data_IF_504501433116
#
_entry.id   IF_504501433116
#
_cell.length_a   1.000
_cell.length_b   1.000
_cell.length_c   1.000
_cell.angle_alpha   90.00
_cell.angle_beta   90.00
_cell.angle_gamma   90.00
#
_symmetry.space_group_name_H-M   'P 1'
#
loop_
_entity.id
_entity.type
_entity.pdbx_description
1 polymer ?
#
# COMPACT_ATOMS: atom_id res chain seq x y z
N UNK A 1 -58.57 14.19 9.62
CA UNK A 1 -56.73 14.39 9.92
C UNK A 1 -56.62 12.99 9.23
N UNK A 2 -55.36 13.70 8.56
CA UNK A 2 -54.76 13.26 7.20
C UNK A 2 -52.84 12.58 7.86
N UNK A 3 -52.98 11.11 8.33
CA UNK A 3 -51.79 10.64 8.78
C UNK A 3 -50.96 10.37 7.49
N UNK A 4 -50.23 11.18 6.50
CA UNK A 4 -49.39 11.04 6.00
C UNK A 4 -48.06 9.66 6.78
N UNK A 5 -48.47 8.86 5.63
CA UNK A 5 -47.10 7.84 6.33
C UNK A 5 -46.02 8.17 5.80
N UNK A 6 -44.83 8.77 6.08
CA UNK A 6 -43.36 9.19 6.08
C UNK A 6 -42.60 7.51 5.48
N UNK A 7 -42.75 7.21 4.02
CA UNK A 7 -41.82 5.85 4.09
C UNK A 7 -40.11 6.56 3.91
N UNK A 8 -39.65 6.46 4.77
CA UNK A 8 -38.34 6.45 5.19
C UNK A 8 -37.89 5.50 4.38
N UNK A 9 -37.43 5.65 2.74
CA UNK A 9 -36.23 4.67 2.00
C UNK A 9 -34.53 4.58 2.59
N UNK A 10 -34.53 4.04 3.27
CA UNK A 10 -33.38 3.28 4.06
C UNK A 10 -32.57 3.22 2.75
N UNK A 11 -32.09 4.65 2.53
CA UNK A 11 -30.68 4.64 1.56
C UNK A 11 -29.73 3.30 1.47
N UNK A 12 -29.84 2.13 0.87
CA UNK A 12 -28.86 1.11 0.44
C UNK A 12 -27.35 2.02 0.13
N UNK A 13 -26.66 1.32 1.22
CA UNK A 13 -25.06 2.05 1.06
C UNK A 13 -24.64 1.80 -0.22
N UNK A 14 -24.14 2.47 -1.54
CA UNK A 14 -23.71 1.99 -2.34
C UNK A 14 -22.50 0.78 -2.21
N UNK A 15 -23.01 -0.10 -2.91
CA UNK A 15 -21.46 -1.20 -3.19
C UNK A 15 -20.50 -0.84 -4.77
N UNK A 16 -19.80 -1.05 -4.34
CA UNK A 16 -18.13 -0.51 -4.77
C UNK A 16 -17.67 -1.80 -5.22
N UNK A 17 -17.63 -1.52 -6.88
CA UNK A 17 -17.27 -2.58 -7.71
C UNK A 17 -15.87 -2.93 -7.05
N UNK A 18 -15.15 -4.49 -6.78
CA UNK A 18 -13.92 -4.58 -6.60
C UNK A 18 -13.39 -5.42 -7.87
N UNK A 19 -11.74 -5.61 -8.03
CA UNK A 19 -11.30 -6.32 -8.73
C UNK A 19 -10.43 -7.03 -8.09
N UNK A 20 -10.03 -8.28 -8.29
CA UNK A 20 -9.13 -9.40 -7.60
C UNK A 20 -8.60 -10.36 -8.44
N UNK A 21 -7.54 -9.91 -8.12
CA UNK A 21 -5.98 -10.69 -9.54
C UNK A 21 -5.15 -11.64 -8.26
N UNK A 22 -5.05 -12.87 -9.16
CA UNK A 22 -4.27 -13.93 -8.19
C UNK A 22 -3.51 -14.58 -9.19
N UNK A 23 -2.37 -13.96 -8.82
CA UNK A 23 -1.19 -14.07 -9.77
C UNK A 23 -0.03 -14.94 -9.05
N UNK A 24 0.42 -15.91 -10.01
CA UNK A 24 2.26 -16.19 -10.08
C UNK A 24 3.06 -15.23 -9.69
N UNK A 25 3.92 -14.72 -8.52
CA UNK A 25 5.26 -13.79 -8.39
C UNK A 25 5.77 -13.64 -9.48
N UNK A 26 6.30 -14.72 -10.01
CA UNK A 26 7.30 -14.83 -11.05
C UNK A 26 6.89 -14.14 -12.60
N UNK A 27 5.59 -14.64 -13.48
CA UNK A 27 5.71 -14.79 -14.03
C UNK A 27 4.88 -13.33 -14.22
N UNK A 28 4.09 -13.04 -13.34
CA UNK A 28 2.64 -12.49 -13.22
C UNK A 28 1.42 -13.16 -13.72
N UNK A 29 1.34 -14.70 -14.12
CA UNK A 29 0.29 -14.93 -14.61
C UNK A 29 -1.16 -15.15 -13.82
N UNK A 30 -2.15 -14.96 -14.37
CA UNK A 30 -3.51 -15.08 -13.15
C UNK A 30 -3.62 -16.61 -13.15
N UNK A 31 -3.78 -17.33 -11.88
CA UNK A 31 -3.43 -18.80 -11.27
C UNK A 31 -4.84 -19.26 -11.60
N UNK A 32 -5.02 -20.19 -11.61
CA UNK A 32 -6.45 -21.83 -11.60
C UNK A 32 -6.15 -21.93 -10.44
N UNK A 33 -7.46 -22.54 -9.96
CA UNK A 33 -7.10 -23.34 -9.24
C UNK A 33 -7.30 -23.19 -7.83
N UNK A 34 -6.71 -22.08 -7.43
CA UNK A 34 -6.73 -21.35 -5.69
C UNK A 34 -8.21 -21.35 -5.13
N UNK A 35 -8.57 -21.48 -4.03
CA UNK A 35 -10.24 -21.14 -3.41
C UNK A 35 -9.98 -19.86 -2.25
N UNK A 36 -10.88 -19.11 -2.62
CA UNK A 36 -10.99 -17.82 -2.04
C UNK A 36 -12.26 -17.85 -1.20
N UNK A 37 -12.01 -17.06 0.17
CA UNK A 37 -12.80 -16.29 0.68
C UNK A 37 -12.75 -14.65 1.08
N UNK A 38 -14.37 -14.05 1.01
CA UNK A 38 -14.12 -12.86 1.98
C UNK A 38 -14.69 -12.73 2.89
N UNK A 39 -14.28 -12.34 4.20
CA UNK A 39 -14.42 -12.61 5.88
C UNK A 39 -15.05 -10.44 5.89
N UNK A 40 -16.05 -10.40 6.61
CA UNK A 40 -16.12 -8.85 7.55
C UNK A 40 -15.19 -8.91 8.29
N UNK A 41 -14.60 -7.80 8.23
CA UNK A 41 -13.89 -7.06 9.58
C UNK A 41 -12.50 -7.99 9.42
N UNK A 42 -11.91 -8.19 10.12
CA UNK A 42 -10.37 -8.29 10.80
C UNK A 42 -10.02 -9.89 10.79
N UNK A 43 -11.38 -10.77 11.55
CA UNK A 43 -10.48 -12.27 11.66
C UNK A 43 -10.89 -13.10 10.51
N UNK A 44 -9.72 -13.67 9.83
CA UNK A 44 -9.73 -14.53 8.63
C UNK A 44 -10.17 -15.99 8.87
N UNK A 45 -10.83 -16.08 10.12
CA UNK A 45 -12.15 -17.26 10.89
C UNK A 45 -13.01 -17.29 10.58
N UNK A 46 -13.54 -16.09 10.48
CA UNK A 46 -15.24 -15.53 10.22
C UNK A 46 -15.91 -16.17 9.42
N UNK A 47 -16.62 -16.47 9.11
CA UNK A 47 -17.59 -16.59 7.47
C UNK A 47 -17.63 -15.93 6.65
N UNK A 48 -17.55 -16.36 5.52
CA UNK A 48 -17.84 -15.44 4.05
C UNK A 48 -18.69 -14.70 3.98
N UNK A 49 -18.83 -13.49 3.67
CA UNK A 49 -19.49 -12.85 3.00
C UNK A 49 -20.60 -13.24 1.97
N UNK A 50 -21.84 -13.39 1.94
CA UNK A 50 -22.27 -14.13 1.21
C UNK A 50 -22.06 -13.78 -0.49
N UNK A 51 -21.92 -14.93 -1.03
CA UNK A 51 -21.68 -14.98 -2.64
C UNK A 51 -20.25 -14.62 -2.68
N UNK A 52 -19.35 -14.94 -1.44
CA UNK A 52 -18.25 -14.57 -1.46
C UNK A 52 -16.94 -15.34 -1.31
N UNK A 53 -17.30 -16.61 -1.55
CA UNK A 53 -16.37 -17.79 -1.82
C UNK A 53 -16.39 -18.39 -3.31
N UNK A 54 -15.06 -18.75 -4.14
CA UNK A 54 -14.90 -19.09 -5.13
C UNK A 54 -13.53 -19.52 -5.72
N UNK A 55 -13.04 -20.03 -6.42
CA UNK A 55 -11.88 -20.66 -6.90
C UNK A 55 -11.89 -20.16 -8.52
N UNK A 56 -10.71 -19.65 -8.15
CA UNK A 56 -9.91 -19.07 -9.34
C UNK A 56 -10.10 -19.74 -10.63
N UNK A 57 -10.25 -19.10 -11.62
CA UNK A 57 -10.20 -19.54 -13.30
C UNK A 57 -9.48 -19.34 -13.90
N UNK A 58 -8.21 -18.60 -13.83
CA UNK A 58 -7.22 -17.83 -14.20
C UNK A 58 -7.65 -16.31 -15.00
N UNK A 59 -8.11 -15.53 -14.46
CA UNK A 59 -8.93 -14.40 -14.42
C UNK A 59 -9.07 -13.84 -13.44
N UNK A 60 -8.94 -11.90 -13.64
CA UNK A 60 -9.73 -11.16 -12.89
C UNK A 60 -11.01 -11.63 -12.11
N UNK A 61 -11.15 -11.85 -10.83
CA UNK A 61 -12.86 -11.86 -10.24
C UNK A 61 -12.94 -10.28 -9.90
N UNK A 62 -14.35 -10.29 -10.63
CA UNK A 62 -15.27 -8.90 -9.80
C UNK A 62 -16.47 -9.38 -8.92
N UNK A 63 -16.63 -8.52 -7.97
CA UNK A 63 -17.44 -8.44 -7.02
C UNK A 63 -18.07 -7.14 -6.45
N UNK A 64 -18.79 -7.25 -5.80
CA UNK A 64 -19.08 -6.08 -4.71
C UNK A 64 -19.32 -5.77 -3.38
N UNK A 65 -18.85 -4.85 -3.42
CA UNK A 65 -18.74 -4.51 -1.36
C UNK A 65 -19.19 -3.17 -0.89
N UNK A 66 -20.00 -3.56 0.15
CA UNK A 66 -20.58 -2.52 0.90
C UNK A 66 -19.08 -1.40 1.26
N UNK A 67 -19.14 0.03 1.93
CA UNK A 67 -18.43 -0.02 2.77
C UNK A 67 -17.93 0.11 4.02
N UNK A 68 -16.74 -0.45 4.32
CA UNK A 68 -16.38 -1.39 5.74
C UNK A 68 -15.20 -1.93 5.53
N UNK A 69 -14.53 -2.52 6.24
CA UNK A 69 -13.06 -3.57 6.42
C UNK A 69 -13.57 -4.92 6.39
N UNK A 70 -12.59 -5.92 5.61
CA UNK A 70 -13.18 -7.03 5.35
C UNK A 70 -11.57 -7.93 5.44
N UNK A 71 -11.79 -9.18 4.75
CA UNK A 71 -10.50 -10.01 5.02
C UNK A 71 -10.49 -10.39 4.14
N UNK A 72 -9.78 -10.67 3.10
CA UNK A 72 -9.60 -11.96 1.77
C UNK A 72 -8.40 -13.05 2.11
N UNK A 73 -8.94 -14.05 2.50
CA UNK A 73 -8.42 -15.32 2.85
C UNK A 73 -8.42 -16.05 1.68
N UNK A 74 -6.74 -16.58 1.30
CA UNK A 74 -6.69 -17.82 0.43
C UNK A 74 -7.11 -19.25 1.43
N UNK A 75 -7.89 -19.86 0.72
CA UNK A 75 -8.36 -21.01 1.39
C UNK A 75 -7.72 -21.67 1.38
N UNK A 76 -7.56 -22.61 -0.53
CA UNK A 76 -6.72 -23.15 -0.74
C UNK A 76 -5.74 -23.06 -1.61
N UNK A 77 -4.51 -23.26 -2.22
CA UNK A 77 -3.77 -22.84 -3.67
C UNK A 77 -3.64 -24.38 -4.13
N UNK A 78 -3.26 -23.95 -5.39
CA UNK A 78 -2.82 -24.93 -6.40
C UNK A 78 -1.75 -26.11 -5.93
N UNK A 79 -1.36 -27.25 -6.13
CA UNK A 79 0.18 -28.42 -6.18
C UNK A 79 1.28 -26.88 -6.82
N UNK A 80 2.35 -27.33 -5.72
CA UNK A 80 3.18 -26.58 -6.23
C UNK A 80 3.60 -24.72 -5.69
N UNK A 81 2.78 -24.50 -5.11
CA UNK A 81 2.60 -23.28 -4.58
C UNK A 81 2.80 -22.65 -2.84
N UNK A 82 2.84 -21.46 -2.28
CA UNK A 82 2.92 -21.38 -1.17
C UNK A 82 1.90 -20.60 -1.24
N UNK A 83 0.61 -20.97 -0.08
CA UNK A 83 0.01 -20.54 0.37
C UNK A 83 0.22 -18.66 0.69
N UNK A 84 -0.53 -17.93 0.55
CA UNK A 84 -0.45 -16.51 0.88
C UNK A 84 -1.36 -16.35 2.03
N UNK A 85 -1.02 -15.44 2.68
CA UNK A 85 -1.35 -14.64 4.11
C UNK A 85 -2.67 -13.92 3.96
N UNK A 86 -3.52 -13.81 4.85
CA UNK A 86 -4.72 -13.27 4.25
C UNK A 86 -4.39 -11.50 4.20
N UNK A 87 -5.22 -11.04 3.64
CA UNK A 87 -4.91 -9.34 3.33
C UNK A 87 -6.26 -8.99 3.50
N UNK A 88 -5.82 -8.03 4.63
CA UNK A 88 -6.83 -7.15 5.07
C UNK A 88 -6.96 -5.97 4.77
N UNK A 89 -8.06 -5.51 3.90
CA UNK A 89 -8.71 -4.03 3.50
C UNK A 89 -9.80 -3.62 4.08
N UNK A 90 -9.68 -1.74 3.51
CA UNK A 90 -10.87 -1.17 3.96
C UNK A 90 -11.38 -0.71 2.29
N UNK A 91 -12.79 -0.58 2.24
CA UNK A 91 -13.53 -0.43 1.38
C UNK A 91 -13.72 1.38 1.92
N UNK A 92 -13.66 2.66 1.19
CA UNK A 92 -14.21 3.90 1.48
C UNK A 92 -15.31 3.67 0.88
N UNK A 93 -16.30 4.78 1.28
CA UNK A 93 -17.56 4.89 0.98
C UNK A 93 -17.47 5.57 -0.42
N UNK A 94 -16.33 6.47 -0.59
CA UNK A 94 -15.87 7.32 -2.23
C UNK A 94 -15.32 6.32 -2.77
N UNK A 95 -15.38 4.84 -2.79
CA UNK A 95 -14.86 4.09 -3.59
C UNK A 95 -13.30 3.77 -3.59
N UNK A 96 -12.49 4.15 -2.81
CA UNK A 96 -11.22 3.59 -2.54
C UNK A 96 -11.05 2.41 -1.94
N UNK A 97 -9.93 1.32 -2.30
CA UNK A 97 -9.14 0.92 -1.11
C UNK A 97 -8.23 1.09 -0.25
N UNK A 98 -7.80 0.72 0.81
CA UNK A 98 -7.10 0.81 1.76
C UNK A 98 -6.44 -0.57 2.17
N UNK A 99 -5.46 -0.90 2.33
CA UNK A 99 -4.62 -2.70 2.70
C UNK A 99 -3.98 -1.53 4.16
N UNK A 100 -3.96 -2.77 5.04
CA UNK A 100 -3.09 -2.28 6.43
C UNK A 100 -1.58 -2.54 6.53
N UNK A 101 -1.13 -1.70 5.43
CA UNK A 101 0.54 -2.04 5.14
C UNK A 101 1.31 -1.21 5.94
N UNK A 102 2.06 -1.42 6.55
CA UNK A 102 2.79 -0.52 7.54
C UNK A 102 4.06 -0.10 6.52
N UNK A 103 4.35 1.21 7.01
CA UNK A 103 5.06 2.14 5.93
C UNK A 103 6.01 2.86 6.93
N UNK A 104 7.31 2.87 6.81
CA UNK A 104 8.50 3.81 7.54
C UNK A 104 8.91 5.07 7.16
N UNK A 105 8.97 5.88 7.82
CA UNK A 105 8.96 7.75 7.37
C UNK A 105 10.22 7.62 8.06
N UNK A 106 11.17 8.14 6.69
CA UNK A 106 12.59 8.75 7.34
C UNK A 106 12.99 9.95 6.10
N UNK A 107 13.40 11.06 7.04
CA UNK A 107 13.95 11.82 6.15
C UNK A 107 15.40 11.70 5.43
N UNK A 108 15.86 12.22 4.55
CA UNK A 108 17.03 11.76 3.64
C UNK A 108 17.78 13.21 3.43
N UNK A 109 18.68 13.40 5.01
CA UNK A 109 19.77 14.77 5.36
C UNK A 109 20.21 14.80 3.51
N UNK A 110 20.67 16.31 3.29
CA UNK A 110 21.29 16.62 2.48
C UNK A 110 21.42 15.93 1.04
N UNK A 111 19.72 16.18 0.98
CA UNK A 111 19.50 15.04 -1.09
C UNK A 111 19.78 16.23 -1.58
N UNK A 112 19.72 17.07 -1.34
CA UNK A 112 20.02 18.54 -2.18
C UNK A 112 21.01 19.59 -2.31
N UNK A 113 21.34 20.57 -2.98
CA UNK A 113 22.38 21.37 -2.67
C UNK A 113 22.08 22.30 -1.65
N UNK A 114 22.87 22.97 -1.17
CA UNK A 114 23.26 23.69 -0.06
C UNK A 114 22.19 24.80 -0.24
N UNK A 115 22.47 25.56 -1.97
CA UNK A 115 21.83 26.59 -2.08
C UNK A 115 20.68 26.69 -2.78
N UNK A 116 19.50 25.30 -2.73
CA UNK A 116 18.60 25.12 -2.59
C UNK A 116 17.89 25.69 -2.03
N UNK A 117 18.31 25.93 -0.71
CA UNK A 117 17.91 26.43 0.90
C UNK A 117 16.86 25.07 1.15
N UNK A 118 16.75 24.01 0.80
CA UNK A 118 16.07 23.06 0.94
C UNK A 118 16.50 21.79 1.02
N UNK A 119 17.31 21.12 1.76
CA UNK A 119 18.46 19.97 1.73
C UNK A 119 18.15 18.83 1.63
N UNK A 120 16.69 18.44 3.19
CA UNK A 120 16.07 17.36 3.01
C UNK A 120 15.17 17.01 2.32
N UNK A 121 14.76 15.43 2.33
CA UNK A 121 13.97 14.76 1.68
C UNK A 121 13.48 14.17 2.14
N UNK A 122 12.03 14.09 2.12
CA UNK A 122 11.40 13.09 3.19
C UNK A 122 10.74 11.75 1.84
N UNK A 123 10.45 10.61 2.52
CA UNK A 123 10.40 9.82 1.85
C UNK A 123 9.74 8.57 2.79
N UNK A 124 8.87 7.53 2.38
CA UNK A 124 7.86 6.18 3.08
C UNK A 124 8.10 5.68 2.33
N UNK A 125 8.72 4.13 2.96
CA UNK A 125 9.20 2.74 2.28
C UNK A 125 7.87 2.15 2.85
N UNK A 126 7.86 1.30 2.37
CA UNK A 126 7.06 0.25 2.37
C UNK A 126 7.46 -1.59 2.83
N UNK A 127 7.00 -1.62 4.07
CA UNK A 127 7.52 -2.36 4.96
C UNK A 127 7.62 -3.80 4.92
N UNK A 128 6.45 -4.15 3.75
CA UNK A 128 6.13 -5.42 2.91
C UNK A 128 7.31 -5.37 1.67
N UNK A 129 7.97 -4.34 1.25
CA UNK A 129 8.24 -4.53 -0.21
C UNK A 129 9.21 -3.23 -0.12
N UNK A 130 10.31 -3.82 0.80
CA UNK A 130 11.59 -2.64 1.15
C UNK A 130 11.77 -2.02 -0.01
N UNK A 131 11.56 -2.66 -1.16
CA UNK A 131 12.37 -1.93 -2.64
C UNK A 131 11.48 -0.66 -3.23
N UNK A 132 10.50 0.09 -2.65
CA UNK A 132 9.98 0.75 -2.90
C UNK A 132 9.99 1.97 -2.31
N UNK A 133 10.58 2.75 -2.26
CA UNK A 133 10.14 3.89 -1.12
C UNK A 133 9.55 5.34 -2.22
N UNK A 134 8.92 5.76 -1.47
CA UNK A 134 7.94 7.09 -2.17
C UNK A 134 8.58 8.57 -1.89
N UNK A 135 8.29 9.65 -2.82
CA UNK A 135 8.30 11.29 -2.05
C UNK A 135 7.11 11.26 -1.51
N UNK A 136 7.46 11.80 -0.46
CA UNK A 136 6.13 12.21 0.53
C UNK A 136 6.44 14.10 1.07
N UNK A 137 5.14 14.29 1.25
CA UNK A 137 5.36 15.90 1.90
C UNK A 137 4.67 15.97 3.24
N UNK A 138 5.36 16.98 3.79
CA UNK A 138 4.69 17.09 5.26
C UNK A 138 2.98 17.92 5.20
N UNK A 139 2.60 17.13 6.21
CA UNK A 139 1.01 17.61 5.97
C UNK A 139 1.06 18.73 7.23
N UNK A 140 1.67 18.68 8.22
CA UNK A 140 1.48 19.99 9.47
C UNK A 140 2.85 20.49 9.62
N UNK A 141 3.04 22.00 9.11
CA UNK A 141 4.16 22.40 9.40
C UNK A 141 4.81 22.47 10.56
N UNK A 142 4.36 22.64 11.66
CA UNK A 142 4.33 22.57 13.65
C UNK A 142 4.63 21.22 13.61
N UNK A 143 4.59 20.36 12.92
CA UNK A 143 5.07 18.72 13.82
C UNK A 143 6.74 18.80 13.25
N UNK A 144 7.22 17.75 13.83
CA UNK A 144 8.62 16.80 14.09
C UNK A 144 8.48 16.08 12.49
N UNK A 145 9.57 16.21 11.10
CA UNK A 145 9.56 15.18 10.15
C UNK A 145 10.03 13.87 11.06
N UNK A 146 9.90 12.93 10.18
CA UNK A 146 10.64 12.07 10.42
C UNK A 146 11.77 11.94 10.82
N UNK A 147 12.24 10.94 11.66
CA UNK A 147 14.01 10.84 11.95
C UNK A 147 14.98 10.27 10.38
N UNK A 148 15.95 10.44 10.69
CA UNK A 148 17.44 10.45 8.86
C UNK A 148 17.40 9.06 9.10
N UNK A 149 17.04 8.94 7.54
CA UNK A 149 17.62 7.09 7.36
C UNK A 149 19.28 6.74 7.71
N UNK A 150 18.86 5.51 8.56
CA UNK A 150 19.57 5.27 9.18
C UNK A 150 19.60 5.10 10.90
N UNK A 151 18.39 6.22 11.18
CA UNK A 151 18.02 6.56 12.81
C UNK A 151 17.85 4.67 13.18
N UNK A 152 18.22 4.46 14.68
CA UNK A 152 18.03 3.98 15.41
C UNK A 152 16.44 3.59 15.99
N UNK A 153 15.90 4.77 16.08
CA UNK A 153 14.22 5.58 16.12
C UNK A 153 14.09 5.24 14.71
N UNK A 154 13.14 4.50 14.55
CA UNK A 154 12.04 3.86 13.26
C UNK A 154 10.46 5.05 13.76
N UNK A 155 10.38 6.02 12.58
CA UNK A 155 8.88 6.21 12.63
C UNK A 155 7.93 5.66 11.52
N UNK A 156 7.03 4.63 11.98
CA UNK A 156 6.10 4.05 11.04
C UNK A 156 4.70 4.80 11.33
N UNK A 157 4.49 4.29 10.02
CA UNK A 157 2.95 5.00 9.56
C UNK A 157 2.01 4.07 9.16
N UNK A 158 0.93 4.42 9.10
CA UNK A 158 -0.63 3.61 8.57
C UNK A 158 -1.17 4.68 7.48
N UNK A 159 -0.93 3.92 6.11
CA UNK A 159 -1.87 4.41 4.95
C UNK A 159 -3.03 4.93 5.10
N UNK A 160 -3.31 5.62 5.07
CA UNK A 160 -5.25 6.16 4.70
C UNK A 160 -5.66 6.53 3.62
N UNK A 161 -6.25 6.15 2.63
CA UNK A 161 -7.16 6.91 1.84
C UNK A 161 -7.64 8.43 2.52
N UNK A 162 -7.03 9.33 1.24
CA UNK A 162 -7.17 10.41 1.65
C UNK A 162 -8.63 10.59 1.23
N UNK A 163 -9.51 10.70 2.41
CA UNK A 163 -11.22 10.89 1.71
C UNK A 163 -10.88 12.95 2.35
N UNK A 164 -12.05 13.56 1.36
CA UNK A 164 -12.11 14.73 2.19
C UNK A 164 -12.62 15.11 3.41
N UNK A 165 -12.57 14.14 4.49
CA UNK A 165 -13.34 14.09 5.76
C UNK A 165 -11.67 14.47 6.56
N UNK A 166 -11.18 13.06 6.30
CA UNK A 166 -9.70 12.93 7.13
C UNK A 166 -8.73 13.93 6.58
N UNK A 167 -9.03 14.92 5.31
CA UNK A 167 -7.87 15.71 4.87
C UNK A 167 -8.45 17.30 6.05
N UNK A 168 -9.88 17.43 5.88
CA UNK A 168 -10.09 18.50 6.93
C UNK A 168 -10.28 17.99 8.24
N UNK A 169 -10.00 16.90 8.77
CA UNK A 169 -9.88 16.92 10.23
C UNK A 169 -8.54 16.46 10.51
N UNK A 170 -7.42 16.54 9.99
CA UNK A 170 -6.02 16.28 9.88
C UNK A 170 -5.62 17.43 9.74
N UNK A 171 -5.98 18.64 9.20
CA UNK A 171 -5.22 20.34 8.52
C UNK A 171 -5.32 20.65 9.81
N UNK A 172 -4.30 21.61 10.24
CA UNK A 172 -4.32 22.59 11.66
C UNK A 172 -5.08 23.77 11.19
N UNK A 173 -4.62 24.46 9.85
CA UNK A 173 -5.31 25.57 9.66
C UNK A 173 -5.79 25.31 8.19
N UNK A 174 -6.70 24.56 7.63
CA UNK A 174 -6.86 24.60 5.98
C UNK A 174 -7.46 25.69 5.81
N UNK A 175 -6.77 26.35 4.91
CA UNK A 175 -7.11 27.58 3.52
C UNK A 175 -8.61 27.23 3.07
N UNK A 176 -9.04 26.21 2.72
CA UNK A 176 -10.09 25.34 2.07
C UNK A 176 -10.81 24.26 2.63
N UNK A 177 -11.64 23.83 2.70
CA UNK A 177 -11.90 22.27 3.18
C UNK A 177 -12.59 21.63 2.15
N UNK A 178 -13.16 20.01 2.86
CA UNK A 178 -13.78 19.00 2.08
C UNK A 178 -13.18 18.41 0.83
N UNK A 179 -13.38 18.21 -0.28
CA UNK A 179 -13.53 18.06 -1.70
C UNK A 179 -12.44 19.32 -2.16
N UNK A 180 -12.86 20.72 -1.94
CA UNK A 180 -11.46 21.56 -2.04
C UNK A 180 -10.27 21.87 -1.37
N UNK A 181 -10.18 21.16 -0.69
CA UNK A 181 -8.82 21.40 0.18
C UNK A 181 -8.48 19.98 -0.43
N UNK A 182 -8.79 18.35 -0.60
CA UNK A 182 -8.46 16.91 -1.62
C UNK A 182 -7.71 17.38 -2.67
N UNK A 183 -8.69 17.81 -3.50
CA UNK A 183 -8.52 18.51 -5.04
C UNK A 183 -6.85 19.38 -5.26
N UNK A 184 -6.94 20.27 -4.03
CA UNK A 184 -6.18 21.23 -4.28
C UNK A 184 -4.85 21.08 -4.28
N UNK A 185 -4.80 20.21 -2.81
CA UNK A 185 -3.50 19.73 -2.15
C UNK A 185 -2.95 18.33 -3.54
N UNK A 186 -3.83 17.52 -4.29
CA UNK A 186 -4.06 16.78 -4.86
C UNK A 186 -2.97 17.23 -6.41
N UNK A 187 -3.78 18.46 -6.91
CA UNK A 187 -3.14 19.03 -7.79
C UNK A 187 -1.82 20.15 -7.55
N UNK A 188 -1.72 19.85 -6.51
CA UNK A 188 -0.22 20.59 -6.47
C UNK A 188 0.76 19.67 -6.46
N UNK A 189 0.53 18.33 -5.90
CA UNK A 189 1.17 17.26 -5.62
C UNK A 189 1.62 16.49 -7.07
N UNK A 190 0.45 16.57 -8.23
CA UNK A 190 0.49 16.08 -9.51
C UNK A 190 1.45 17.14 -10.44
N UNK A 191 0.84 18.57 -10.00
CA UNK A 191 1.82 19.31 -10.78
C UNK A 191 3.38 19.70 -10.01
N UNK A 192 3.75 19.31 -8.96
CA UNK A 192 4.85 19.33 -8.31
C UNK A 192 5.42 18.21 -8.52
N UNK A 193 6.68 18.44 -8.00
CA UNK A 193 8.01 17.47 -7.51
C UNK A 193 7.08 16.12 -7.17
N UNK A 194 7.36 14.56 -7.52
CA UNK A 194 8.69 14.66 -8.86
C UNK A 194 7.77 15.06 -10.00
N UNK A 195 6.08 14.32 -10.41
CA UNK A 195 5.68 14.40 -11.13
C UNK A 195 5.81 15.33 -12.28
N UNK A 196 5.81 16.61 -11.89
CA UNK A 196 5.67 17.69 -13.38
C UNK A 196 5.25 17.73 -13.61
N UNK A 197 3.63 17.47 -13.86
CA UNK A 197 2.59 17.56 -14.98
C UNK A 197 2.45 18.39 -16.21
N UNK A 198 2.41 19.86 -15.38
CA UNK A 198 2.39 21.34 -16.36
C UNK A 198 3.71 21.46 -16.40
N UNK A 199 5.35 20.51 -16.54
CA UNK A 199 6.17 21.40 -16.77
C UNK A 199 7.07 22.39 -16.09
N UNK A 200 6.11 22.84 -15.04
CA UNK A 200 7.05 23.96 -14.32
C UNK A 200 8.29 24.14 -14.19
N UNK A 201 8.79 22.77 -13.52
CA UNK A 201 10.58 23.10 -13.15
C UNK A 201 10.85 23.33 -14.56
N UNK A 202 10.74 23.31 -16.03
CA UNK A 202 11.24 23.37 -16.85
C UNK A 202 11.33 24.95 -17.33
N UNK A 203 10.09 24.87 -17.02
CA UNK A 203 9.45 26.73 -17.80
C UNK A 203 10.02 27.74 -16.51
N UNK A 204 10.23 26.94 -15.35
CA UNK A 204 11.08 28.16 -14.44
C UNK A 204 12.36 28.33 -14.26
N UNK A 205 13.24 27.15 -15.20
CA UNK A 205 14.59 26.55 -14.59
C UNK A 205 14.86 26.44 -13.47
N UNK A 206 14.41 25.78 -12.56
CA UNK A 206 13.97 25.63 -11.25
C UNK A 206 15.22 24.40 -10.85
N UNK A 207 15.66 23.67 -10.40
CA UNK A 207 16.63 22.54 -9.56
C UNK A 207 15.52 21.63 -9.11
N UNK A 208 15.95 20.35 -8.68
CA UNK A 208 15.02 19.40 -8.29
C UNK A 208 14.33 20.49 -6.96
N UNK A 209 15.60 20.51 -6.12
CA UNK A 209 15.49 21.29 -4.68
C UNK A 209 14.56 22.36 -5.07
N UNK A 210 15.05 23.08 -5.57
CA UNK A 210 13.75 24.10 -5.46
C UNK A 210 12.54 23.93 -5.89
N UNK A 211 12.25 23.23 -6.47
CA UNK A 211 10.73 22.43 -7.32
C UNK A 211 10.45 21.87 -5.91
N UNK A 212 10.63 20.61 -5.46
CA UNK A 212 10.24 20.15 -3.81
C UNK A 212 10.00 21.14 -3.15
N UNK A 213 11.24 22.08 -3.25
CA UNK A 213 10.43 23.19 -1.88
C UNK A 213 8.96 23.66 -2.15
N UNK A 214 8.87 24.14 -3.73
CA UNK A 214 7.80 24.77 -3.51
C UNK A 214 6.46 24.20 -3.22
N UNK A 215 7.05 22.81 -4.17
CA UNK A 215 5.60 21.81 -3.98
C UNK A 215 5.26 21.62 -2.42
N UNK A 216 6.00 21.67 -1.22
CA UNK A 216 6.10 21.36 -0.17
C UNK A 216 5.38 22.88 0.66
N UNK A 217 5.60 24.05 0.26
CA UNK A 217 5.64 25.07 0.44
C UNK A 217 3.85 25.24 -0.16
N UNK A 218 3.35 25.35 -1.44
CA UNK A 218 1.94 25.35 -1.85
C UNK A 218 1.23 24.24 -1.26
N UNK A 219 1.54 22.47 -0.50
CA UNK A 219 1.17 21.60 0.16
C UNK A 219 0.74 22.79 1.42
N UNK A 220 1.02 23.24 2.30
CA UNK A 220 1.10 24.07 3.36
C UNK A 220 0.31 25.41 3.27
N UNK A 221 0.44 25.97 2.10
CA UNK A 221 -0.45 26.53 1.93
C UNK A 221 -2.28 26.44 1.89
N UNK A 222 -2.39 25.54 1.54
CA UNK A 222 -3.68 24.73 1.52
C UNK A 222 -3.87 24.22 3.08
N UNK A 223 -2.74 23.37 3.67
CA UNK A 223 -3.51 22.63 5.16
C UNK A 223 -2.81 23.27 5.67
N UNK A 224 -2.12 24.36 6.54
CA UNK A 224 -1.92 25.14 7.33
C UNK A 224 -1.92 26.82 7.02
N UNK A 225 -2.78 27.33 5.78
CA UNK A 225 -2.83 28.43 5.62
C UNK A 225 -1.15 29.48 5.72
N UNK A 226 -0.17 28.20 5.36
CA UNK A 226 1.04 29.04 5.76
C UNK A 226 1.87 28.91 4.18
N UNK A 227 1.80 30.32 3.96
CA UNK A 227 2.72 30.83 2.68
C UNK A 227 3.81 31.44 2.74
N UNK A 228 4.97 31.14 3.03
CA UNK A 228 6.09 31.73 3.32
C UNK A 228 6.43 32.05 1.94
N UNK A 229 7.06 33.29 1.35
CA UNK A 229 8.02 33.75 0.81
C UNK A 229 9.27 33.65 0.39
N UNK A 230 9.65 33.78 1.89
CA UNK A 230 11.29 34.07 2.70
C UNK A 230 12.09 33.14 1.62
N UNK A 231 13.08 34.07 1.21
CA UNK A 231 14.48 33.39 0.80
C UNK A 231 14.14 32.79 -0.95
N UNK A 232 12.51 33.34 -1.64
CA UNK A 232 12.42 33.12 -3.06
C UNK A 232 12.71 34.03 -4.16
N UNK A 233 13.21 33.57 -4.96
CA UNK A 233 13.77 34.42 -6.02
C UNK A 233 12.11 34.84 -6.67
N UNK A 234 12.31 35.83 -7.54
CA UNK A 234 10.96 36.41 -8.22
C UNK A 234 10.60 35.45 -8.95
N UNK A 235 11.63 34.41 -9.92
CA UNK A 235 10.96 32.77 -10.48
C UNK A 235 10.81 31.99 -10.14
N UNK A 236 10.73 31.81 -8.88
CA UNK A 236 10.06 30.99 -7.55
C UNK A 236 8.79 30.71 -7.31
N UNK A 237 8.85 32.63 -6.72
CA UNK A 237 7.52 32.94 -6.66
C UNK A 237 6.17 33.03 -7.84
N UNK A 238 6.67 33.14 -8.74
CA UNK A 238 5.77 32.84 -10.20
C UNK A 238 5.56 31.52 -10.22
N UNK A 239 6.68 30.68 -10.15
CA UNK A 239 6.18 28.95 -10.37
C UNK A 239 5.37 28.61 -8.99
N UNK A 240 5.47 29.06 -7.68
CA UNK A 240 4.57 28.83 -6.62
C UNK A 240 3.55 29.07 -7.16
N UNK A 241 2.85 30.24 -7.41
CA UNK A 241 2.09 30.86 -7.60
C UNK A 241 0.95 29.96 -8.78
N UNK A 242 2.04 29.47 -9.60
CA UNK A 242 1.86 28.55 -10.76
C UNK A 242 0.99 27.07 -10.15
N UNK A 243 1.65 26.78 -9.36
CA UNK A 243 1.38 25.55 -8.31
C UNK A 243 -0.03 25.41 -7.88
N UNK A 244 0.10 26.91 -6.94
CA UNK A 244 -1.03 26.86 -6.08
C UNK A 244 -2.36 27.31 -7.24
N UNK A 245 -2.46 27.90 -8.17
CA UNK A 245 -3.49 28.68 -8.85
C UNK A 245 -3.83 27.39 -10.12
N UNK A 246 -2.93 26.24 -10.42
CA UNK A 246 -3.12 25.23 -11.27
C UNK A 246 -4.68 24.61 -11.50
N UNK A 247 -5.27 24.65 -12.36
CA UNK A 247 -6.85 23.91 -12.75
C UNK A 247 -6.65 22.55 -13.68
N UNK A 248 -6.18 22.13 -14.19
CA UNK A 248 -5.93 21.36 -15.21
C UNK A 248 -6.45 19.60 -14.85
N UNK A 249 -6.88 19.02 -15.71
CA UNK A 249 -7.25 17.87 -15.01
C UNK A 249 -6.34 17.25 -14.51
N UNK A 250 -6.66 15.94 -13.23
CA UNK A 250 -5.98 15.06 -12.77
C UNK A 250 -6.30 14.13 -13.06
N UNK A 251 -5.53 12.94 -13.68
CA UNK A 251 -5.94 11.49 -13.78
C UNK A 251 -7.13 10.94 -12.51
N UNK A 252 -8.16 9.85 -13.00
CA UNK A 252 -8.82 9.62 -11.98
C UNK A 252 -8.31 8.43 -11.51
N UNK A 253 -7.56 7.77 -11.64
CA UNK A 253 -6.97 6.75 -11.14
C UNK A 253 -5.44 6.96 -10.17
N UNK A 254 -5.24 8.51 -10.07
CA UNK A 254 -4.17 9.01 -9.03
C UNK A 254 -4.78 9.72 -7.91
N UNK A 255 -4.52 8.72 -6.28
CA UNK A 255 -4.95 8.79 -5.11
C UNK A 255 -4.16 9.26 -4.28
N UNK A 256 -4.56 10.43 -3.43
CA UNK A 256 -3.76 11.06 -2.56
C UNK A 256 -3.80 10.36 -1.26
N UNK A 257 -2.90 9.65 -0.85
CA UNK A 257 -2.81 9.02 0.73
C UNK A 257 -1.97 9.95 2.01
N UNK A 258 -2.98 9.93 2.85
CA UNK A 258 -2.07 10.18 3.76
C UNK A 258 -1.71 9.10 5.43
N UNK A 259 -0.17 9.36 5.56
CA UNK A 259 0.64 8.28 6.48
C UNK A 259 0.19 8.85 7.89
N UNK A 260 -0.40 8.13 8.31
CA UNK A 260 -0.43 8.58 10.03
C UNK A 260 0.44 8.13 10.64
N UNK A 261 1.06 8.86 11.50
CA UNK A 261 2.18 8.17 12.58
C UNK A 261 1.68 7.20 13.87
N UNK A 262 2.04 6.39 14.28
CA UNK A 262 2.05 5.82 15.37
C UNK A 262 2.19 7.02 16.34
N UNK A 263 3.45 7.34 16.36
CA UNK A 263 4.02 8.55 17.68
C UNK A 263 3.39 10.30 16.67
N UNK A 264 2.34 10.30 17.41
CA UNK A 264 1.79 11.88 16.71
C UNK A 264 2.75 13.08 17.28
N UNK A 265 3.91 13.07 17.75
CA UNK A 265 4.68 13.62 17.98
C UNK A 265 4.71 14.31 16.20
N UNK A 266 5.31 12.95 15.59
CA UNK A 266 5.89 13.19 14.15
C UNK A 266 4.41 14.16 13.29
N UNK A 267 4.78 13.90 12.37
CA UNK A 267 3.80 15.33 11.23
C UNK A 267 3.24 13.67 10.53
N UNK A 268 2.18 13.98 10.14
CA UNK A 268 1.24 13.57 9.07
C UNK A 268 1.78 13.37 7.61
N UNK A 269 1.86 12.46 6.87
CA UNK A 269 2.93 13.02 5.40
C UNK A 269 1.87 12.59 4.57
N UNK A 270 2.25 12.85 3.20
CA UNK A 270 1.34 13.15 2.23
C UNK A 270 1.89 12.27 1.06
N UNK A 271 1.07 11.62 0.18
CA UNK A 271 1.84 11.01 -0.88
C UNK A 271 0.99 11.07 -1.84
N UNK A 272 1.17 10.82 -3.23
CA UNK A 272 0.46 10.20 -3.93
C UNK A 272 0.51 8.78 -4.78
N UNK A 273 -0.47 7.83 -5.18
CA UNK A 273 -0.01 6.91 -5.85
C UNK A 273 -0.83 6.86 -7.54
N UNK A 274 -0.61 6.28 -8.38
CA UNK A 274 -1.36 5.52 -9.21
C UNK A 274 -1.94 4.23 -8.65
N UNK A 275 -3.20 4.26 -8.80
CA UNK A 275 -4.10 2.79 -8.38
C UNK A 275 -4.80 2.21 -9.43
N UNK A 276 -4.70 1.02 -9.59
CA UNK A 276 -5.91 0.84 -10.85
C UNK A 276 -7.21 -0.02 -9.50
N UNK A 277 -7.87 0.80 -10.32
CA UNK A 277 -9.32 1.75 -9.30
C UNK A 277 -9.46 0.17 -8.52
N UNK A 278 -9.71 0.32 -7.27
CA UNK A 278 -10.16 -1.30 -7.03
C UNK A 278 -9.50 -2.72 -6.69
N UNK A 279 -8.50 -2.42 -7.56
CA UNK A 279 -7.73 -3.97 -7.40
C UNK A 279 -7.21 -4.15 -6.21
N UNK A 280 -7.46 -5.30 -5.83
CA UNK A 280 -6.76 -6.36 -5.05
C UNK A 280 -6.03 -7.39 -5.72
N UNK A 281 -4.18 -7.01 -5.39
CA UNK A 281 -3.80 -8.13 -6.12
C UNK A 281 -2.61 -9.49 -4.75
N UNK A 282 -3.09 -10.11 -5.30
CA UNK A 282 -2.20 -11.43 -4.04
C UNK A 282 -1.60 -12.29 -5.59
N UNK A 283 0.25 -12.39 -4.64
CA UNK A 283 1.09 -13.21 -5.61
C UNK A 283 1.18 -14.59 -4.70
N UNK A 284 0.99 -15.76 -5.44
CA UNK A 284 1.94 -17.20 -4.69
C UNK A 284 3.16 -17.26 -5.28
N UNK A 285 4.46 -17.57 -4.37
CA UNK A 285 5.20 -17.86 -5.10
C UNK A 285 5.53 -19.62 -5.22
N UNK A 286 6.19 -19.90 -5.85
CA UNK A 286 6.33 -21.30 -6.31
C UNK A 286 7.04 -21.83 -5.15
N UNK A 287 6.48 -23.39 -4.42
CA UNK A 287 7.35 -23.90 -3.80
C UNK A 287 9.15 -24.02 -4.57
N UNK A 288 9.70 -23.47 -3.68
CA UNK A 288 11.63 -23.63 -4.35
C UNK A 288 11.14 -25.02 -4.55
N UNK A 289 12.11 -25.43 -5.82
CA UNK A 289 12.43 -27.07 -6.51
C UNK A 289 13.45 -27.67 -5.69
N UNK A 290 13.47 -27.85 -4.37
CA UNK A 290 14.14 -28.22 -3.74
C UNK A 290 14.08 -29.53 -3.30
N UNK A 291 12.94 -30.12 -3.88
CA UNK A 291 12.68 -31.57 -3.68
C UNK A 291 13.69 -32.27 -5.03
N UNK A 292 14.92 -32.90 -5.15
CA UNK A 292 14.88 -33.31 -5.96
C UNK A 292 14.13 -34.25 -6.43
N UNK A 293 13.96 -34.15 -8.22
CA UNK A 293 12.32 -35.45 -8.59
C UNK A 293 13.58 -36.70 -8.40
N UNK A 294 12.48 -37.50 -7.03
CA UNK A 294 12.93 -38.24 -6.81
C UNK A 294 12.53 -39.24 -8.52
N UNK A 295 13.64 -39.04 -9.00
CA UNK A 295 13.65 -40.71 -10.21
C UNK A 295 13.79 -41.22 -9.44
N UNK A 296 12.65 -42.74 -10.03
CA UNK A 296 12.43 -43.74 -9.33
C UNK A 296 13.94 -44.85 -8.72
N UNK A 297 14.32 -44.65 -7.75
CA UNK A 297 15.24 -44.95 -7.24
C UNK A 297 14.49 -46.55 -6.10
N UNK A 298 15.36 -47.02 -5.91
CA UNK A 298 15.49 -48.61 -5.54
C UNK A 298 15.34 -48.10 -3.91
N UNK A 299 13.94 -48.14 -3.22
CA UNK A 299 14.05 -47.98 -1.77
C UNK A 299 14.10 -49.48 -1.75
N UNK A 300 15.83 -49.36 -0.96
CA UNK A 300 16.03 -50.28 0.09
C UNK A 300 15.72 -49.38 1.27
N UNK A 301 14.40 -50.58 1.72
CA UNK A 301 14.33 -50.44 3.20
C UNK A 301 15.30 -51.64 4.04
N UNK A 302 16.11 -51.62 4.59
CA UNK A 302 17.33 -52.09 5.39
C UNK A 302 16.09 -52.10 6.92
N UNK A 303 15.40 -53.08 7.18
CA UNK A 303 14.61 -53.65 8.29
C UNK A 303 15.98 -54.05 9.18
N UNK A 304 16.56 -53.37 9.91
CA UNK A 304 17.59 -54.14 10.72
C UNK A 304 16.90 -54.61 11.86
N UNK A 305 16.54 -55.78 11.78
CA UNK A 305 16.36 -56.91 12.48
C UNK A 305 16.76 -57.32 13.46
N UNK A 306 17.60 -56.62 14.40
CA UNK A 306 18.09 -56.65 15.88
C UNK A 306 17.06 -56.97 16.72
N UNK A 307 15.96 -58.36 16.81
CA UNK A 307 15.23 -59.13 17.19
C UNK A 307 16.02 -59.61 18.46
N UNK A 308 16.83 -58.84 18.86
CA UNK A 308 16.85 -59.58 20.46
C UNK A 308 16.50 -58.70 21.93
N UNK A 309 15.46 -59.10 22.82
CA UNK A 309 15.44 -58.41 23.93
C UNK A 309 14.17 -57.22 23.76
N UNK A 310 13.09 -57.72 23.76
CA UNK A 310 11.99 -57.65 24.37
C UNK A 310 11.66 -55.75 24.43
N UNK A 311 12.14 -54.98 23.84
CA UNK A 311 11.82 -53.46 23.66
C UNK A 311 10.78 -53.42 22.50
N UNK A 312 9.36 -53.33 22.76
CA UNK A 312 8.19 -52.66 21.90
C UNK A 312 8.41 -51.38 20.90
N UNK A 313 9.43 -51.15 20.97
CA UNK A 313 9.61 -49.80 20.06
C UNK A 313 11.02 -50.57 18.77
N UNK A 314 10.34 -50.55 17.38
CA UNK A 314 10.90 -50.86 16.26
C UNK A 314 11.22 -48.95 15.70
N UNK A 315 12.39 -48.22 15.65
CA UNK A 315 12.79 -47.51 15.18
C UNK A 315 13.06 -48.00 13.58
N UNK A 316 11.97 -47.60 12.18
CA UNK A 316 12.59 -48.11 11.06
C UNK A 316 13.43 -46.76 10.83
N UNK A 317 14.81 -47.12 10.41
CA UNK A 317 15.47 -45.93 10.20
C UNK A 317 15.37 -46.23 8.42
N UNK A 318 14.82 -45.37 7.88
CA UNK A 318 14.50 -45.33 6.36
C UNK A 318 15.62 -44.40 5.78
N UNK A 319 16.89 -44.92 5.06
CA UNK A 319 18.00 -44.23 4.52
C UNK A 319 17.68 -44.18 3.02
N UNK A 320 17.97 -42.78 2.55
CA UNK A 320 17.72 -42.61 1.01
C UNK A 320 18.89 -42.69 0.57
N UNK A 321 18.99 -43.86 -0.20
CA UNK A 321 21.04 -43.16 -1.03
C UNK A 321 19.98 -42.81 -2.95
N UNK A 322 20.31 -41.66 -2.94
CA UNK A 322 20.63 -41.68 -4.16
C UNK A 322 21.98 -42.13 -5.11
N UNK A 323 21.53 -42.63 -6.05
CA UNK A 323 22.32 -43.25 -6.68
C UNK A 323 23.48 -42.28 -7.52
N UNK A 324 23.47 -41.02 -7.18
CA UNK A 324 24.44 -39.89 -7.81
C UNK A 324 25.11 -39.56 -7.10
N UNK A 325 24.97 -39.13 -5.51
CA UNK A 325 25.88 -37.90 -5.06
C UNK A 325 26.06 -37.89 -3.16
N UNK A 326 25.56 -39.36 -3.08
CA UNK A 326 25.88 -39.99 -1.63
C UNK A 326 25.01 -39.22 -0.39
N UNK A 327 24.39 -38.59 -0.11
CA UNK A 327 23.70 -37.66 0.69
C UNK A 327 22.81 -38.40 1.25
N UNK A 328 23.15 -39.03 2.39
CA UNK A 328 21.96 -39.37 3.61
C UNK A 328 21.10 -38.36 4.29
N UNK A 329 20.05 -38.52 3.82
CA UNK A 329 19.27 -37.74 4.42
C UNK A 329 18.32 -38.65 5.59
#
# INVERSE_FOLDING_TARGET
MNFGSHFVFASENPKILIKFSNTESNTKTELKGASFKIVKGTDPSGPPVDGLSWVSDGKIKEFKLEAGTYTLVQVSVPKGYIKADPITFTVSPTGGLQTSTKYKGYTLLDKYPKEDDFRDAIYIEDMDNNDTSSVVYCFNVTKATPTFKGSVVKVLYNEQFGSSKLFTEKAIKPRVKGDELKNSVLRVIYNGYPSNALGIKEKYQLTEGQFRKLTQRAVWNFTDSNLSLDKLSQKEIDALNELINAKNAIPDNLVLNLYLPDDTYYQNLLGTKFVTPNLIKLENEKLPNTIPEVKEGTLKTTVAADGVNGSSEKEALVSFEDSKDGVDV
#
